data_IF_885971313714
#
_entry.id   IF_885971313714
#
_cell.length_a   1.000
_cell.length_b   1.000
_cell.length_c   1.000
_cell.angle_alpha   90.00
_cell.angle_beta   90.00
_cell.angle_gamma   90.00
#
_symmetry.space_group_name_H-M   'P 1'
#
loop_
_entity.id
_entity.type
_entity.pdbx_description
1 polymer ?
#
# COMPACT_ATOMS: atom_id res chain seq x y z
N UNK A 1 1.14 14.49 -5.53
CA UNK A 1 0.71 13.55 -4.62
C UNK A 1 -1.06 13.47 -4.07
N UNK A 2 -1.62 12.36 -4.47
CA UNK A 2 -3.27 12.25 -4.32
C UNK A 2 -3.62 12.69 -2.86
N UNK A 3 -3.73 14.10 -2.43
CA UNK A 3 -4.18 14.43 -1.10
C UNK A 3 -4.49 13.54 -0.16
N UNK A 4 -3.08 12.52 0.38
CA UNK A 4 -3.16 11.81 1.44
C UNK A 4 -4.45 10.76 1.67
N UNK A 5 -5.09 10.48 0.94
CA UNK A 5 -6.41 9.53 0.36
C UNK A 5 -5.52 8.27 0.07
N UNK A 6 -6.14 7.45 1.19
CA UNK A 6 -5.43 5.99 0.66
C UNK A 6 -6.68 5.27 -0.11
N UNK A 7 -5.81 4.93 -1.07
CA UNK A 7 -6.98 4.34 -2.38
C UNK A 7 -7.43 2.81 -2.42
N UNK A 8 -6.62 2.37 -1.45
CA UNK A 8 -6.21 0.72 -1.21
C UNK A 8 -5.70 0.42 0.45
N UNK A 9 -6.37 -0.29 1.10
CA UNK A 9 -5.77 -1.13 1.94
C UNK A 9 -5.84 -2.60 1.72
N UNK A 10 -4.94 -3.49 2.08
CA UNK A 10 -4.95 -5.01 2.02
C UNK A 10 -4.12 -5.47 3.39
N UNK A 11 -4.73 -6.38 3.72
CA UNK A 11 -4.40 -7.46 4.53
C UNK A 11 -3.54 -8.54 4.08
N UNK A 12 -2.22 -9.28 4.00
CA UNK A 12 -1.36 -10.10 3.52
C UNK A 12 -1.26 -11.15 4.37
N UNK A 13 -1.72 -12.26 4.19
CA UNK A 13 -1.00 -13.49 4.85
C UNK A 13 0.26 -13.94 3.95
N UNK A 14 0.58 -13.92 2.97
CA UNK A 14 1.82 -14.25 2.25
C UNK A 14 2.65 -13.02 2.47
N UNK A 15 4.29 -13.48 2.24
CA UNK A 15 4.79 -12.37 2.65
C UNK A 15 5.09 -11.22 1.13
N UNK A 16 5.07 -11.76 -0.14
CA UNK A 16 4.58 -10.86 -0.81
C UNK A 16 3.62 -10.62 -1.35
N UNK A 17 2.97 -9.17 -1.71
CA UNK A 17 1.81 -8.87 -2.88
C UNK A 17 2.53 -8.12 -3.48
N UNK A 18 1.87 -7.62 -4.86
CA UNK A 18 2.12 -7.41 -6.00
C UNK A 18 0.90 -6.42 -6.42
N UNK A 19 0.94 -4.95 -6.48
CA UNK A 19 0.21 -3.60 -7.16
C UNK A 19 0.11 -4.11 -8.14
N UNK A 20 -0.64 -4.75 -9.23
CA UNK A 20 -0.55 -5.43 -10.36
C UNK A 20 -1.43 -4.06 -11.34
N UNK A 21 -0.92 -3.65 -12.49
CA UNK A 21 -1.33 -2.78 -13.05
C UNK A 21 -3.16 -2.49 -13.78
N UNK A 22 -3.99 -4.10 -13.44
CA UNK A 22 -5.27 -3.71 -13.27
C UNK A 22 -5.71 -3.27 -11.89
N UNK A 23 -4.93 -3.47 -10.78
CA UNK A 23 -5.37 -3.05 -9.43
C UNK A 23 -5.16 -1.16 -9.42
N UNK A 24 -3.60 -0.94 -10.12
CA UNK A 24 -3.55 0.39 -10.20
C UNK A 24 -4.90 1.11 -11.18
N UNK A 25 -5.15 0.51 -11.96
CA UNK A 25 -6.09 1.61 -13.04
C UNK A 25 -7.54 1.57 -11.79
N UNK A 26 -7.62 0.04 -11.18
CA UNK A 26 -9.38 0.15 -11.01
C UNK A 26 -9.35 1.14 -9.29
N UNK A 27 -7.93 1.48 -9.17
CA UNK A 27 -7.91 2.21 -7.49
C UNK A 27 -7.80 3.97 -8.00
N UNK A 28 -7.46 3.53 -9.73
CA UNK A 28 -7.40 5.14 -10.56
C UNK A 28 -6.09 5.71 -10.05
N UNK A 29 -5.25 5.39 -9.99
CA UNK A 29 -3.88 6.16 -9.49
C UNK A 29 -3.43 6.40 -10.65
N UNK A 30 -2.55 7.75 -10.56
CA UNK A 30 -2.24 8.36 -11.31
C UNK A 30 -1.08 9.55 -10.43
N UNK A 31 0.24 8.97 -11.63
CA UNK A 31 1.34 10.09 -11.36
C UNK A 31 2.39 9.27 -10.01
N UNK A 32 2.79 10.41 -9.32
CA UNK A 32 3.65 9.60 -8.10
C UNK A 32 3.02 9.43 -6.58
N UNK A 33 3.40 8.04 -6.13
CA UNK A 33 2.61 7.80 -5.01
C UNK A 33 3.36 7.38 -4.27
N UNK A 34 2.99 6.92 -3.13
CA UNK A 34 3.19 6.10 -1.78
C UNK A 34 2.68 4.80 -1.57
N UNK A 35 3.46 3.87 -1.30
CA UNK A 35 3.38 2.58 -0.55
C UNK A 35 3.32 2.69 0.99
N UNK A 36 2.56 2.47 1.96
CA UNK A 36 2.90 2.35 3.73
C UNK A 36 2.52 0.93 3.90
N UNK A 37 3.68 0.06 4.29
CA UNK A 37 3.87 -1.46 4.79
C UNK A 37 3.95 -1.43 6.30
N UNK A 38 3.55 -1.98 6.66
CA UNK A 38 3.32 -2.46 8.52
C UNK A 38 3.48 -3.89 8.41
N UNK A 39 3.98 -4.77 9.37
CA UNK A 39 3.91 -6.18 10.14
C UNK A 39 2.67 -5.83 10.64
N UNK A 40 1.80 -7.19 10.21
CA UNK A 40 0.77 -7.59 11.24
C UNK A 40 0.96 -8.81 12.32
N UNK A 41 0.58 -8.32 13.78
CA UNK A 41 0.58 -9.38 14.23
C UNK A 41 -0.69 -9.58 15.08
N UNK A 42 -0.82 -10.50 15.50
CA UNK A 42 -2.41 -11.30 16.23
C UNK A 42 -2.32 -10.14 17.34
N UNK A 43 -1.17 -10.30 18.07
CA UNK A 43 -1.27 -9.85 20.02
C UNK A 43 -0.89 -8.19 19.78
N UNK A 44 -0.18 -7.82 19.02
CA UNK A 44 0.26 -6.18 18.92
C UNK A 44 -0.66 -5.46 17.91
N UNK A 45 -1.08 -5.84 16.77
CA UNK A 45 -1.99 -5.85 15.75
C UNK A 45 -0.66 -4.88 14.70
N UNK A 46 -0.88 -3.90 14.06
CA UNK A 46 -0.14 -3.09 13.39
C UNK A 46 1.24 -2.36 13.59
N UNK A 47 2.50 -2.84 13.60
CA UNK A 47 3.75 -1.92 13.76
C UNK A 47 3.61 -0.80 12.76
N UNK A 48 4.76 -0.35 12.70
CA UNK A 48 5.26 1.38 12.53
C UNK A 48 5.09 0.33 11.10
N UNK A 49 4.36 1.66 9.89
CA UNK A 49 4.54 2.28 8.52
C UNK A 49 6.02 1.91 8.49
N UNK A 50 6.46 1.60 7.20
CA UNK A 50 7.55 1.91 6.69
C UNK A 50 6.71 2.50 4.78
N UNK A 51 7.47 4.04 4.86
CA UNK A 51 7.00 4.81 3.06
C UNK A 51 7.59 4.12 2.11
N UNK A 52 7.00 3.82 1.26
CA UNK A 52 7.80 3.58 -0.13
C UNK A 52 7.18 4.71 -0.80
N UNK A 53 8.26 5.62 -1.53
CA UNK A 53 7.76 6.51 -2.87
C UNK A 53 8.03 5.97 -4.17
N UNK A 54 6.79 6.10 -4.79
CA UNK A 54 7.12 5.15 -6.18
C UNK A 54 6.59 6.47 -7.19
N UNK A 55 7.61 7.00 -7.95
CA UNK A 55 7.74 8.35 -8.87
C UNK A 55 8.27 7.81 -10.32
N UNK A 56 7.47 6.27 -10.90
CA UNK A 56 7.85 6.37 -12.29
C UNK A 56 6.89 6.43 -13.45
#
# INVERSE_FOLDING_TARGET
MQNGSVLREVITQVPNWTYSAALKTGDGVTGAYEIHVAQMSDSFGAGLFRRIEINE
#
